data_IF_444764122883
#
_entry.id   IF_444764122883
#
_cell.length_a   1.000
_cell.length_b   1.000
_cell.length_c   1.000
_cell.angle_alpha   90.00
_cell.angle_beta   90.00
_cell.angle_gamma   90.00
#
_symmetry.space_group_name_H-M   'P 1'
#
loop_
_entity.id
_entity.type
_entity.pdbx_description
1 polymer ?
#
# COMPACT_ATOMS: atom_id res chain seq x y z
N UNK A 1 0.48 -13.53 -10.34
CA UNK A 1 1.66 -13.40 -9.13
C UNK A 1 0.90 -13.10 -8.15
N UNK A 2 1.14 -14.86 -7.26
CA UNK A 2 0.81 -14.50 -5.88
C UNK A 2 1.68 -13.90 -4.70
N UNK A 3 1.79 -12.72 -5.07
CA UNK A 3 1.89 -11.52 -3.94
C UNK A 3 1.55 -11.42 -2.62
N UNK A 4 2.49 -11.65 -1.97
CA UNK A 4 1.71 -11.94 -0.67
C UNK A 4 2.52 -10.35 0.36
N UNK A 5 2.24 -9.01 0.55
CA UNK A 5 2.97 -8.42 1.82
C UNK A 5 2.70 -9.40 3.10
N UNK A 6 3.28 -10.56 3.15
CA UNK A 6 2.89 -11.04 4.43
C UNK A 6 4.29 -10.63 5.39
N UNK A 7 5.25 -9.90 4.85
CA UNK A 7 6.63 -9.49 5.42
C UNK A 7 6.16 -7.45 6.13
N UNK A 8 5.02 -7.34 5.33
CA UNK A 8 4.47 -6.38 6.17
C UNK A 8 2.69 -5.97 6.55
N UNK A 9 2.27 -7.46 6.41
CA UNK A 9 1.08 -7.83 7.37
C UNK A 9 0.81 -7.00 8.48
N UNK A 10 1.81 -6.88 9.35
CA UNK A 10 1.66 -6.43 10.81
C UNK A 10 1.04 -4.69 10.57
N UNK A 11 1.92 -4.13 9.27
CA UNK A 11 1.69 -2.75 9.08
C UNK A 11 0.43 -2.68 8.54
N UNK A 12 0.27 -3.53 7.20
CA UNK A 12 -0.92 -3.37 6.62
C UNK A 12 -2.27 -4.04 7.77
N UNK A 13 -2.47 -4.59 8.63
CA UNK A 13 -3.13 -4.85 9.68
C UNK A 13 -3.66 -4.40 10.19
N UNK A 14 -2.95 -3.29 10.89
CA UNK A 14 -3.09 -2.21 11.81
C UNK A 14 -4.07 -1.20 11.19
N UNK A 15 -3.58 -1.41 9.70
CA UNK A 15 -4.79 0.15 8.62
C UNK A 15 -6.06 0.03 8.67
N UNK A 16 -6.51 0.60 8.39
CA UNK A 16 -8.11 0.83 7.60
C UNK A 16 -8.36 -0.39 6.55
N UNK A 17 -9.16 -1.25 6.85
CA UNK A 17 -9.61 -1.72 5.49
C UNK A 17 -9.22 -1.24 4.35
N UNK A 18 -10.05 0.05 4.23
CA UNK A 18 -10.25 0.96 2.83
C UNK A 18 -9.05 1.35 2.43
N UNK A 19 -8.11 1.59 3.58
CA UNK A 19 -6.36 2.32 3.26
C UNK A 19 -5.52 1.18 2.66
N UNK A 20 -5.79 -0.44 3.55
CA UNK A 20 -4.94 -1.19 3.28
C UNK A 20 -5.46 -2.01 1.95
N UNK A 21 -6.53 -1.47 1.38
CA UNK A 21 -6.26 -2.39 0.09
C UNK A 21 -5.88 -1.26 -1.13
N UNK A 22 -6.19 -0.02 -0.58
CA UNK A 22 -5.56 0.61 -1.68
C UNK A 22 -3.95 1.24 -1.54
N UNK A 23 -3.59 0.92 -0.55
CA UNK A 23 -1.89 0.41 -0.29
C UNK A 23 -1.26 -0.87 -1.26
N UNK A 24 -2.57 -1.98 -1.23
CA UNK A 24 -1.99 -2.84 -1.76
C UNK A 24 -1.85 -2.68 -3.31
N UNK A 25 -3.03 -1.79 -3.53
CA UNK A 25 -3.13 -1.62 -5.17
C UNK A 25 -2.15 -0.39 -5.88
N UNK A 26 -1.61 0.46 -4.96
CA UNK A 26 -0.37 1.25 -5.25
C UNK A 26 0.42 0.77 -5.09
N UNK A 27 0.48 0.34 -4.14
CA UNK A 27 2.28 -0.82 -4.33
C UNK A 27 2.27 -1.65 -5.30
N UNK A 28 1.38 -2.72 -5.90
CA UNK A 28 1.41 -3.19 -7.01
C UNK A 28 1.77 -2.74 -8.32
N UNK A 29 0.84 -0.99 -8.80
CA UNK A 29 1.63 -0.16 -9.56
C UNK A 29 2.95 0.51 -9.26
N UNK A 30 3.47 0.55 -8.12
CA UNK A 30 4.69 1.43 -7.93
C UNK A 30 5.87 -0.01 -8.37
N UNK A 31 5.36 -1.04 -8.26
CA UNK A 31 6.23 -2.51 -8.84
C UNK A 31 6.27 -2.33 -10.04
N UNK A 32 5.08 -2.59 -10.89
CA UNK A 32 4.91 -2.82 -11.96
C UNK A 32 5.23 -1.72 -13.32
N UNK A 33 5.33 -0.42 -12.38
CA UNK A 33 5.66 1.02 -13.73
C UNK A 33 6.99 1.34 -13.55
N UNK A 34 7.43 1.23 -12.13
CA UNK A 34 8.63 2.26 -11.59
C UNK A 34 10.10 1.02 -11.16
N UNK A 35 9.84 -0.08 -11.31
CA UNK A 35 10.52 -0.81 -10.65
C UNK A 35 11.14 -0.94 -9.38
N UNK A 36 10.33 -0.51 -8.99
CA UNK A 36 10.25 -0.45 -7.09
C UNK A 36 10.85 -1.59 -6.21
N UNK A 37 11.38 -1.53 -5.64
CA UNK A 37 11.48 -3.06 -4.68
C UNK A 37 10.12 -2.75 -3.65
N UNK A 38 9.85 -4.32 -3.44
CA UNK A 38 8.83 -4.45 -2.62
C UNK A 38 8.68 -3.22 -0.98
N UNK A 39 9.46 -3.92 -0.25
CA UNK A 39 9.73 -2.82 0.30
C UNK A 39 9.28 -1.24 0.04
N UNK A 40 10.28 -0.40 -0.67
CA UNK A 40 9.98 0.65 -0.44
C UNK A 40 8.58 0.80 -1.36
N UNK A 41 8.08 -0.15 -2.18
CA UNK A 41 6.74 -0.10 -2.91
C UNK A 41 5.66 -0.09 -2.11
N UNK A 42 5.72 -0.80 -0.81
CA UNK A 42 4.90 -0.62 0.43
C UNK A 42 4.51 0.32 1.64
N UNK A 43 5.91 0.38 1.57
CA UNK A 43 5.87 2.00 2.63
C UNK A 43 4.94 3.05 1.67
N UNK A 44 5.43 3.47 0.60
CA UNK A 44 5.44 4.19 -0.54
C UNK A 44 3.71 4.42 -0.23
N UNK A 45 3.11 3.28 -0.68
CA UNK A 45 1.73 2.91 -1.23
C UNK A 45 0.82 2.97 0.30
N UNK A 46 1.49 2.55 1.66
CA UNK A 46 0.82 3.12 2.89
C UNK A 46 0.39 4.58 2.78
N UNK A 47 1.87 5.47 2.98
CA UNK A 47 1.66 6.66 2.91
C UNK A 47 0.55 7.36 2.01
N UNK A 48 0.28 6.93 0.71
CA UNK A 48 -0.54 7.51 -0.51
C UNK A 48 -1.70 7.54 -0.47
N UNK A 49 -1.65 5.89 0.15
CA UNK A 49 -3.67 5.36 0.51
C UNK A 49 -4.02 5.82 2.23
N UNK A 50 -2.93 6.46 2.78
CA UNK A 50 -3.46 7.17 3.94
C UNK A 50 -3.97 8.77 3.92
N UNK A 51 -2.86 9.24 2.94
CA UNK A 51 -3.60 10.32 2.52
C UNK A 51 -4.92 10.37 1.90
N UNK A 52 -4.55 9.64 0.27
CA UNK A 52 -5.87 9.22 0.18
C UNK A 52 -7.28 8.96 0.60
N UNK A 53 -7.22 8.47 1.89
CA UNK A 53 -8.38 8.13 2.80
C UNK A 53 -8.30 10.06 3.75
N UNK A 54 -7.37 10.41 4.18
CA UNK A 54 -7.73 11.44 4.93
C UNK A 54 -8.31 12.26 3.87
N UNK A 55 -7.79 12.73 2.28
CA UNK A 55 -8.77 13.60 1.28
C UNK A 55 -10.21 12.95 1.21
N UNK A 56 -10.65 11.81 1.27
CA UNK A 56 -11.93 11.72 1.20
C UNK A 56 -12.60 11.49 2.45
N UNK A 57 -12.20 12.14 3.38
CA UNK A 57 -13.14 12.25 4.61
C UNK A 57 -13.15 13.57 5.09
N UNK A 58 -12.46 14.62 4.17
CA UNK A 58 -12.24 16.10 4.00
C UNK A 58 -13.64 17.13 3.25
#
# INVERSE_FOLDING_TARGET
MDWTFEEFRAELDTLNPSVRKKAIEIAKELIEKEDFSKEKAIKKAIVMAEEWFYDLEG
#
